data_IF_709096531346
#
_entry.id   IF_709096531346
#
_cell.length_a   1.000
_cell.length_b   1.000
_cell.length_c   1.000
_cell.angle_alpha   90.00
_cell.angle_beta   90.00
_cell.angle_gamma   90.00
#
_symmetry.space_group_name_H-M   'P 1'
#
loop_
_entity.id
_entity.type
_entity.pdbx_description
1 polymer ?
#
# COMPACT_ATOMS: atom_id res chain seq x y z
N UNK A 1 -9.54 -16.19 -50.79
CA UNK A 1 -9.58 -17.75 -49.63
C UNK A 1 -8.10 -17.68 -49.11
N UNK A 2 -8.87 -17.33 -47.96
CA UNK A 2 -7.64 -17.95 -46.80
C UNK A 2 -6.19 -16.67 -46.31
N UNK A 3 -7.02 -15.93 -45.07
CA UNK A 3 -6.74 -16.44 -43.74
C UNK A 3 -5.11 -16.61 -42.98
N UNK A 4 -5.04 -15.55 -42.41
CA UNK A 4 -3.98 -15.40 -41.10
C UNK A 4 -3.88 -13.87 -41.01
N UNK A 5 -4.79 -13.44 -40.34
CA UNK A 5 -5.01 -11.96 -39.37
C UNK A 5 -5.72 -12.24 -37.93
N UNK A 6 -6.24 -13.57 -37.16
CA UNK A 6 -6.51 -13.86 -36.19
C UNK A 6 -5.75 -14.50 -34.70
N UNK A 7 -4.84 -13.98 -34.78
CA UNK A 7 -3.68 -14.34 -33.48
C UNK A 7 -3.27 -13.67 -32.61
N UNK A 8 -3.89 -12.37 -32.34
CA UNK A 8 -3.48 -11.87 -31.63
C UNK A 8 -4.35 -10.45 -30.52
N UNK A 9 -6.28 -11.59 -30.19
CA UNK A 9 -7.46 -10.98 -30.16
C UNK A 9 -7.57 -12.17 -28.98
N UNK A 10 -6.50 -12.86 -28.37
CA UNK A 10 -7.04 -13.95 -26.89
C UNK A 10 -5.91 -14.06 -26.10
N UNK A 11 -5.50 -13.03 -26.08
CA UNK A 11 -5.40 -12.78 -24.12
C UNK A 11 -5.64 -11.06 -23.73
N UNK A 12 -6.48 -11.07 -23.62
CA UNK A 12 -7.60 -10.13 -22.89
C UNK A 12 -8.40 -10.01 -22.42
N UNK A 13 -8.74 -11.16 -21.43
CA UNK A 13 -9.61 -12.00 -20.84
C UNK A 13 -9.18 -12.69 -19.57
N UNK A 14 -8.64 -12.46 -18.90
CA UNK A 14 -8.07 -13.43 -17.68
C UNK A 14 -7.22 -12.05 -17.04
N UNK A 15 -7.39 -11.07 -16.12
CA UNK A 15 -7.15 -10.29 -15.17
C UNK A 15 -8.00 -9.00 -14.55
N UNK A 16 -9.10 -9.16 -14.89
CA UNK A 16 -10.37 -8.15 -13.80
C UNK A 16 -11.27 -8.61 -13.28
N UNK A 17 -10.56 -9.09 -12.24
CA UNK A 17 -11.45 -9.27 -10.97
C UNK A 17 -11.32 -9.65 -9.60
N UNK A 18 -9.78 -8.63 -9.42
CA UNK A 18 -10.03 -8.66 -7.97
C UNK A 18 -9.42 -7.22 -7.74
N UNK A 19 -10.14 -5.96 -7.18
CA UNK A 19 -10.00 -4.82 -6.81
C UNK A 19 -10.18 -4.39 -7.05
N UNK A 20 -12.01 -4.05 -7.52
CA UNK A 20 -12.92 -2.89 -7.59
C UNK A 20 -12.79 -2.38 -5.72
N UNK A 21 -11.98 -1.60 -5.16
CA UNK A 21 -12.34 -0.98 -4.13
C UNK A 21 -13.70 0.23 -4.56
N UNK A 22 -14.54 -0.27 -4.56
CA UNK A 22 -15.84 0.44 -4.20
C UNK A 22 -15.07 1.69 -2.97
N UNK A 23 -14.94 3.05 -3.81
CA UNK A 23 -15.15 3.84 -2.86
C UNK A 23 -16.49 4.56 -2.62
N UNK A 24 -17.17 4.02 -1.94
CA UNK A 24 -18.66 4.49 -1.44
C UNK A 24 -18.48 6.03 -0.91
N UNK A 25 -19.35 6.56 -1.27
CA UNK A 25 -19.46 8.02 -0.91
C UNK A 25 -20.16 8.06 0.30
N UNK A 26 -19.82 8.00 1.48
CA UNK A 26 -20.69 8.16 2.67
C UNK A 26 -21.60 9.58 2.82
N UNK A 27 -22.93 9.29 2.72
CA UNK A 27 -23.73 10.64 2.44
C UNK A 27 -23.24 11.11 3.85
N UNK A 28 -23.58 12.09 4.04
CA UNK A 28 -22.89 13.05 5.26
C UNK A 28 -24.70 13.50 5.48
N UNK A 29 -24.84 12.95 6.61
CA UNK A 29 -26.61 13.33 6.69
C UNK A 29 -26.22 14.14 8.37
N UNK A 30 -26.30 15.77 8.35
CA UNK A 30 -26.75 16.71 9.18
C UNK A 30 -27.99 15.98 9.96
N UNK A 31 -27.57 15.66 11.24
CA UNK A 31 -28.95 16.03 12.11
C UNK A 31 -28.46 15.43 13.77
N UNK A 32 -29.27 16.24 14.75
CA UNK A 32 -29.53 16.59 15.72
C UNK A 32 -29.16 15.30 16.80
N UNK A 33 -28.75 15.49 18.39
CA UNK A 33 -29.29 14.71 19.01
C UNK A 33 -28.73 13.55 20.07
N UNK A 34 -28.78 13.11 21.48
CA UNK A 34 -28.66 12.67 22.34
C UNK A 34 -28.11 11.39 22.43
N UNK A 35 -27.53 10.33 23.33
CA UNK A 35 -27.74 10.62 24.90
C UNK A 35 -28.16 8.86 25.08
N UNK A 36 -27.43 8.70 26.24
CA UNK A 36 -27.35 7.19 26.70
C UNK A 36 -27.23 5.84 26.26
N UNK A 37 -26.55 4.87 27.09
CA UNK A 37 -27.00 4.25 28.63
C UNK A 37 -27.31 3.03 28.93
N UNK A 38 -26.86 1.79 29.09
CA UNK A 38 -26.91 0.83 29.90
C UNK A 38 -27.72 -0.49 28.98
N UNK A 39 -27.16 -1.75 29.45
CA UNK A 39 -27.38 -2.17 30.71
C UNK A 39 -27.44 -4.01 30.11
N UNK A 40 -26.74 -4.72 31.34
CA UNK A 40 -26.95 -6.21 31.93
C UNK A 40 -27.80 -7.07 31.61
N UNK A 41 -27.92 -8.51 30.95
CA UNK A 41 -28.87 -9.11 31.33
C UNK A 41 -27.76 -10.57 31.79
N UNK A 42 -27.92 -11.64 32.77
CA UNK A 42 -27.45 -12.08 33.24
C UNK A 42 -27.51 -13.60 33.23
N UNK A 43 -26.70 -14.66 33.17
CA UNK A 43 -26.97 -15.75 33.29
C UNK A 43 -27.80 -16.82 33.87
N UNK A 44 -27.50 -18.25 33.80
CA UNK A 44 -27.32 -19.22 34.65
C UNK A 44 -26.38 -20.48 34.24
N UNK A 45 -25.74 -20.70 35.50
CA UNK A 45 -24.60 -21.52 35.43
C UNK A 45 -24.97 -22.86 35.61
N UNK A 46 -24.27 -23.77 35.12
CA UNK A 46 -24.02 -25.15 36.04
C UNK A 46 -22.58 -25.81 35.32
N UNK A 47 -21.68 -25.85 36.33
CA UNK A 47 -19.96 -26.26 36.34
C UNK A 47 -19.94 -27.79 36.06
N UNK A 48 -18.91 -27.92 35.10
CA UNK A 48 -18.17 -29.41 35.73
C UNK A 48 -17.17 -29.33 34.82
N UNK A 49 -15.89 -28.68 35.88
CA UNK A 49 -14.64 -28.70 35.53
C UNK A 49 -14.06 -29.90 34.83
N UNK A 50 -13.42 -29.83 33.69
CA UNK A 50 -12.07 -30.98 33.33
C UNK A 50 -11.23 -30.09 32.75
N UNK A 51 -9.76 -29.50 33.62
CA UNK A 51 -8.86 -29.27 33.27
C UNK A 51 -7.94 -29.29 32.27
N UNK A 52 -8.09 -28.51 31.02
CA UNK A 52 -7.27 -28.70 29.70
C UNK A 52 -7.04 -27.27 29.43
N UNK A 53 -6.19 -26.23 29.98
CA UNK A 53 -5.75 -25.20 29.36
C UNK A 53 -5.02 -25.47 28.41
N UNK A 54 -5.76 -25.15 27.13
CA UNK A 54 -5.61 -24.73 25.46
C UNK A 54 -5.14 -23.65 25.30
N UNK A 55 -4.45 -22.98 25.90
CA UNK A 55 -4.01 -21.33 25.46
C UNK A 55 -3.15 -22.09 24.39
N UNK A 56 -3.74 -22.12 23.16
CA UNK A 56 -3.14 -22.35 22.29
C UNK A 56 -3.37 -21.60 21.45
N UNK A 57 -3.16 -20.18 21.21
CA UNK A 57 -2.42 -18.99 20.68
C UNK A 57 -1.75 -20.02 19.74
N UNK A 58 -1.69 -19.89 17.76
CA UNK A 58 -0.05 -20.38 17.70
C UNK A 58 1.10 -19.23 18.08
N UNK A 59 1.41 -18.98 19.22
CA UNK A 59 3.11 -18.38 19.07
C UNK A 59 3.13 -18.86 17.81
N UNK A 60 3.28 -18.55 16.81
CA UNK A 60 4.45 -18.38 15.80
C UNK A 60 5.60 -17.49 16.30
N UNK A 61 6.24 -18.12 16.73
CA UNK A 61 7.36 -17.37 16.92
C UNK A 61 8.36 -17.41 16.19
N UNK A 62 7.95 -16.01 15.44
CA UNK A 62 9.08 -16.13 14.26
C UNK A 62 9.98 -15.79 14.50
N UNK A 63 10.96 -17.17 14.66
CA UNK A 63 11.70 -17.05 14.54
C UNK A 63 12.82 -16.67 13.57
N UNK A 64 12.61 -15.27 12.64
CA UNK A 64 13.46 -14.95 12.09
C UNK A 64 14.59 -14.50 12.54
N UNK A 65 15.64 -15.09 12.23
CA UNK A 65 16.86 -14.81 12.76
C UNK A 65 17.23 -13.74 11.47
N UNK A 66 18.26 -12.81 12.20
CA UNK A 66 18.33 -11.61 11.59
C UNK A 66 19.07 -11.47 10.43
N UNK A 67 19.73 -12.57 9.86
CA UNK A 67 19.81 -12.62 8.25
C UNK A 67 18.42 -12.80 7.36
N UNK A 68 17.26 -13.56 7.87
CA UNK A 68 15.70 -13.72 7.15
C UNK A 68 15.08 -12.01 7.22
N UNK A 69 15.53 -11.65 8.29
CA UNK A 69 15.01 -10.44 8.56
C UNK A 69 15.74 -9.09 7.54
N UNK A 70 17.33 -9.38 7.34
CA UNK A 70 18.07 -8.80 6.13
C UNK A 70 17.44 -8.81 4.55
N UNK A 71 17.31 -9.81 4.17
CA UNK A 71 16.64 -10.87 3.12
C UNK A 71 15.28 -10.15 3.02
N UNK A 72 14.17 -9.86 3.71
CA UNK A 72 12.98 -9.36 3.80
C UNK A 72 13.17 -7.83 3.67
N UNK A 73 14.07 -7.13 4.28
CA UNK A 73 14.41 -5.83 4.08
C UNK A 73 14.51 -5.39 2.82
N UNK A 74 15.39 -6.12 2.30
CA UNK A 74 16.03 -5.86 0.65
C UNK A 74 15.10 -6.08 -0.51
N UNK A 75 14.02 -6.93 -0.20
CA UNK A 75 12.84 -7.24 -1.05
C UNK A 75 11.95 -6.02 -1.34
N UNK A 76 12.02 -5.64 0.17
CA UNK A 76 10.92 -4.67 0.69
C UNK A 76 11.41 -3.33 -0.14
N UNK A 77 13.05 -2.78 0.08
CA UNK A 77 13.64 -2.01 -0.33
C UNK A 77 13.69 -1.97 -2.14
N UNK A 78 13.56 -3.15 -2.75
CA UNK A 78 13.67 -3.46 -4.22
C UNK A 78 12.13 -3.19 -4.52
N UNK A 79 11.06 -3.10 -3.81
CA UNK A 79 9.98 -2.72 -4.31
C UNK A 79 9.71 -0.98 -3.86
N UNK A 80 10.27 -0.50 -3.04
CA UNK A 80 9.95 0.38 -2.54
C UNK A 80 10.23 1.78 -4.04
N UNK A 81 12.00 0.97 -4.16
CA UNK A 81 12.90 1.58 -5.33
C UNK A 81 12.08 1.74 -6.54
N UNK A 82 11.30 0.61 -6.87
CA UNK A 82 10.21 0.57 -8.07
C UNK A 82 9.58 1.77 -7.82
N UNK A 83 8.75 1.58 -7.16
CA UNK A 83 7.33 2.77 -6.50
C UNK A 83 8.02 4.44 -6.86
N UNK A 84 8.99 4.29 -6.02
CA UNK A 84 9.91 6.10 -6.32
C UNK A 84 10.08 6.22 -7.45
N UNK A 85 10.70 5.42 -8.32
CA UNK A 85 10.84 4.94 -9.97
C UNK A 85 9.68 5.69 -10.70
N UNK A 86 8.56 4.86 -10.38
CA UNK A 86 7.33 4.63 -10.84
C UNK A 86 6.59 6.30 -11.27
N UNK A 87 6.82 6.68 -9.47
CA UNK A 87 6.31 8.24 -9.01
C UNK A 87 7.15 9.23 -10.10
N UNK A 88 8.01 9.49 -9.85
CA UNK A 88 9.41 10.00 -10.82
C UNK A 88 8.88 10.31 -12.35
N UNK A 89 8.55 8.94 -12.73
CA UNK A 89 8.26 8.83 -14.09
C UNK A 89 6.42 9.40 -14.39
N UNK A 90 5.92 9.42 -13.16
CA UNK A 90 4.59 10.22 -13.17
C UNK A 90 4.62 11.47 -13.32
N UNK A 91 5.78 12.29 -12.72
CA UNK A 91 5.70 13.51 -12.38
C UNK A 91 6.40 13.57 -13.59
N UNK A 92 7.12 13.53 -14.42
CA UNK A 92 7.86 13.78 -15.93
C UNK A 92 6.65 13.52 -16.62
N UNK A 93 6.33 12.61 -16.93
CA UNK A 93 4.92 12.92 -17.73
C UNK A 93 4.37 14.03 -17.91
N UNK A 94 3.38 14.17 -16.46
CA UNK A 94 2.92 15.19 -15.83
C UNK A 94 3.50 16.39 -16.58
N UNK A 95 4.54 16.70 -16.70
CA UNK A 95 5.68 17.61 -16.45
C UNK A 95 5.51 17.96 -18.01
N UNK A 96 6.11 16.75 -18.86
CA UNK A 96 5.61 16.74 -20.64
C UNK A 96 4.07 17.28 -20.95
N UNK A 97 3.00 16.87 -20.27
CA UNK A 97 1.80 17.13 -20.64
C UNK A 97 1.27 18.65 -20.19
N UNK A 98 1.95 19.28 -19.01
CA UNK A 98 2.13 20.37 -18.44
C UNK A 98 2.62 21.31 -19.71
N UNK A 99 3.82 21.08 -20.26
CA UNK A 99 4.43 22.12 -21.38
C UNK A 99 3.50 22.21 -22.47
N UNK A 100 2.79 21.10 -22.99
CA UNK A 100 2.56 20.82 -23.92
C UNK A 100 1.12 21.78 -24.03
N UNK A 101 0.25 21.89 -22.94
CA UNK A 101 -1.23 22.19 -22.08
C UNK A 101 -0.69 24.10 -22.13
N UNK A 102 0.19 24.55 -21.46
CA UNK A 102 0.91 25.65 -21.36
C UNK A 102 0.85 26.25 -22.76
N UNK A 103 1.00 25.70 -24.21
CA UNK A 103 0.88 26.61 -25.24
C UNK A 103 -0.81 26.49 -25.76
N UNK A 104 -0.63 25.23 -25.77
CA UNK A 104 -2.35 25.33 -26.63
C UNK A 104 -3.91 25.30 -26.21
N UNK A 105 -3.41 24.98 -24.88
CA UNK A 105 -4.49 24.40 -23.84
C UNK A 105 -5.35 25.08 -23.18
N UNK A 106 -7.01 25.31 -22.80
CA UNK A 106 -7.59 26.25 -22.14
C UNK A 106 -6.77 26.59 -20.71
N UNK A 107 -7.50 27.68 -20.31
CA UNK A 107 -7.30 28.18 -18.63
C UNK A 107 -7.91 26.93 -18.17
N UNK A 108 -8.89 26.17 -17.95
CA UNK A 108 -9.66 25.04 -17.19
C UNK A 108 -8.36 24.39 -17.32
N UNK A 109 -7.95 23.60 -18.39
CA UNK A 109 -7.02 22.68 -19.13
C UNK A 109 -5.59 22.98 -17.92
N UNK A 110 -5.34 23.92 -18.29
CA UNK A 110 -3.85 24.65 -17.48
C UNK A 110 -4.38 24.64 -15.90
N UNK A 111 -5.21 24.83 -15.04
CA UNK A 111 -5.49 24.81 -13.62
C UNK A 111 -5.89 22.91 -13.67
N UNK A 112 -6.20 22.33 -14.11
CA UNK A 112 -6.02 21.29 -14.12
C UNK A 112 -4.58 20.49 -13.78
N UNK A 113 -4.14 20.60 -14.73
CA UNK A 113 -3.05 19.71 -14.98
C UNK A 113 -1.46 20.48 -13.76
N UNK A 114 -1.74 21.75 -14.04
CA UNK A 114 -1.06 22.11 -12.51
C UNK A 114 -1.47 21.50 -10.98
N UNK A 115 -2.91 21.28 -10.53
CA UNK A 115 -3.33 20.35 -9.57
C UNK A 115 -2.81 18.77 -9.55
N UNK A 116 -2.86 18.51 -10.59
CA UNK A 116 -2.24 16.93 -10.72
C UNK A 116 -0.85 17.27 -10.71
N UNK A 117 -0.23 18.37 -11.13
CA UNK A 117 1.18 18.05 -11.24
C UNK A 117 2.03 18.60 -9.89
N UNK A 118 1.25 19.50 -8.72
CA UNK A 118 1.45 19.35 -7.19
C UNK A 118 1.23 17.88 -6.95
N UNK A 119 0.26 17.08 -6.93
CA UNK A 119 -0.19 16.07 -6.49
C UNK A 119 0.78 14.89 -6.87
N UNK A 120 1.35 14.53 -8.09
CA UNK A 120 2.46 14.09 -8.25
C UNK A 120 3.90 13.73 -7.80
N UNK A 121 4.25 15.16 -7.38
CA UNK A 121 5.46 15.85 -6.75
C UNK A 121 5.14 15.62 -5.34
N UNK A 122 4.08 15.92 -4.79
CA UNK A 122 4.05 15.56 -3.13
C UNK A 122 4.49 13.47 -3.27
N UNK A 123 3.34 12.51 -3.93
CA UNK A 123 3.31 11.36 -3.71
C UNK A 123 5.16 10.79 -4.43
N UNK A 124 5.52 11.57 -5.32
CA UNK A 124 6.68 11.14 -5.57
C UNK A 124 7.94 11.30 -4.21
N UNK A 125 7.73 12.55 -3.49
CA UNK A 125 8.66 12.97 -2.19
C UNK A 125 8.03 11.99 -1.16
N UNK A 126 6.53 11.15 -0.97
CA UNK A 126 6.39 10.59 -0.06
C UNK A 126 7.07 8.79 -0.23
N UNK A 127 6.76 8.67 -1.64
CA UNK A 127 7.44 7.41 -1.94
C UNK A 127 9.31 7.64 -1.74
N UNK A 128 10.00 8.74 -2.22
CA UNK A 128 11.40 8.70 -2.09
C UNK A 128 11.33 9.03 -0.62
N UNK A 129 11.15 9.19 0.39
CA UNK A 129 10.70 9.14 1.93
C UNK A 129 10.52 7.83 2.56
N UNK A 130 9.79 6.93 1.77
CA UNK A 130 9.66 5.84 2.40
C UNK A 130 10.77 4.84 1.99
N UNK A 131 11.45 4.96 1.11
CA UNK A 131 12.28 4.30 -0.02
C UNK A 131 13.49 4.52 1.22
N UNK A 132 14.15 5.85 1.40
CA UNK A 132 15.03 6.07 2.23
C UNK A 132 14.98 5.42 3.28
N UNK A 133 13.95 5.63 4.56
CA UNK A 133 13.63 5.45 5.85
C UNK A 133 13.51 3.66 5.79
N UNK A 134 13.61 3.27 4.36
CA UNK A 134 13.65 1.27 4.60
C UNK A 134 15.06 1.47 4.20
N UNK A 135 15.72 1.64 3.38
CA UNK A 135 17.09 1.86 3.11
C UNK A 135 18.08 1.96 4.28
N UNK A 136 17.98 2.83 5.09
CA UNK A 136 18.33 3.17 6.82
C UNK A 136 18.34 1.90 7.65
N UNK A 137 16.37 1.66 7.74
CA UNK A 137 16.78 0.18 8.39
C UNK A 137 17.22 -0.63 8.08
N UNK A 138 17.21 -0.94 6.85
CA UNK A 138 18.16 -2.24 6.09
C UNK A 138 19.54 -2.27 6.31
N UNK A 139 20.29 -1.04 6.33
CA UNK A 139 21.66 -0.62 6.25
C UNK A 139 21.70 -0.96 7.91
N UNK A 140 21.07 -0.40 9.03
CA UNK A 140 21.63 -0.75 10.25
C UNK A 140 21.45 -2.05 11.15
N UNK A 141 20.67 -2.69 10.46
CA UNK A 141 20.21 -3.97 10.24
C UNK A 141 21.37 -5.15 10.04
N UNK A 142 21.93 -4.49 8.53
CA UNK A 142 23.28 -5.22 7.97
C UNK A 142 24.41 -5.12 9.10
N UNK A 143 24.69 -3.68 9.76
CA UNK A 143 25.80 -3.52 10.39
C UNK A 143 25.48 -4.22 11.95
N UNK A 144 24.47 -4.56 12.40
CA UNK A 144 24.39 -4.86 13.49
C UNK A 144 24.59 -6.70 13.16
N UNK A 145 24.19 -6.96 12.59
CA UNK A 145 24.55 -8.23 11.73
C UNK A 145 26.24 -8.91 11.61
N UNK A 146 26.62 -7.62 10.93
CA UNK A 146 28.06 -7.70 10.72
C UNK A 146 28.97 -7.32 12.44
N UNK A 147 28.48 -6.61 13.25
CA UNK A 147 29.37 -6.53 14.99
C UNK A 147 28.69 -7.45 15.76
N UNK A 148 27.77 -8.71 15.19
CA UNK A 148 27.39 -9.41 16.19
C UNK A 148 28.31 -10.89 15.54
N UNK A 149 29.11 -10.84 14.35
CA UNK A 149 29.81 -12.10 13.87
C UNK A 149 31.31 -11.75 14.71
N UNK A 150 32.14 -10.74 15.06
CA UNK A 150 32.45 -10.28 15.68
C UNK A 150 33.47 -10.69 17.21
N UNK A 151 32.33 -10.91 17.46
CA UNK A 151 32.13 -11.78 19.32
C UNK A 151 32.55 -13.29 19.32
#
# INVERSE_FOLDING_TARGET
MKHESDKANTIIKVFITSSILLITPVPTTAGEGGGGGGENQDLPSTTTSTNTSTNSKPIIKNLFDKKGYLQECKKDLKVASKNSKVANKRVKDTEKKYRSIQKSGTTKDKKKIQKQLKKDKKNRDIALRKENKLRDKCLKLSEQIKKGKRQ
#
